data_IF_303656124933
#
_entry.id   IF_303656124933
#
_cell.length_a   1.000
_cell.length_b   1.000
_cell.length_c   1.000
_cell.angle_alpha   90.00
_cell.angle_beta   90.00
_cell.angle_gamma   90.00
#
_symmetry.space_group_name_H-M   'P 1'
#
loop_
_entity.id
_entity.type
_entity.pdbx_description
1 polymer ?
#
# COMPACT_ATOMS: atom_id res chain seq x y z
N UNK A 1 -42.48 -5.03 3.60
CA UNK A 1 -41.70 -5.67 2.83
C UNK A 1 -40.35 -5.53 3.47
N UNK A 2 -39.71 -5.57 4.76
CA UNK A 2 -38.33 -5.70 5.41
C UNK A 2 -37.21 -4.71 5.25
N UNK A 3 -37.58 -4.13 5.76
CA UNK A 3 -36.96 -2.49 6.62
C UNK A 3 -36.11 -2.65 6.86
N UNK A 4 -36.01 -3.96 7.91
CA UNK A 4 -35.26 -5.18 8.45
C UNK A 4 -33.69 -5.31 7.59
N UNK A 5 -33.85 -5.96 6.96
CA UNK A 5 -33.41 -6.58 5.76
C UNK A 5 -32.36 -5.49 5.11
N UNK A 6 -32.77 -4.38 4.42
CA UNK A 6 -32.20 -3.23 4.25
C UNK A 6 -31.32 -2.57 4.94
N UNK A 7 -31.58 -2.53 6.04
CA UNK A 7 -30.53 -2.18 7.49
C UNK A 7 -29.63 -2.47 7.75
N UNK A 8 -30.18 -4.09 7.87
CA UNK A 8 -28.76 -4.96 8.18
C UNK A 8 -27.47 -4.99 7.25
N UNK A 9 -28.07 -5.05 5.42
CA UNK A 9 -26.69 -4.97 4.33
C UNK A 9 -25.92 -3.37 4.41
N UNK A 10 -26.87 -2.17 4.72
CA UNK A 10 -26.55 -1.04 5.17
C UNK A 10 -24.97 -0.83 6.22
N UNK A 11 -25.47 -1.67 7.74
CA UNK A 11 -24.74 -1.42 8.75
C UNK A 11 -23.64 -2.36 7.76
N UNK A 12 -23.61 -3.73 7.40
CA UNK A 12 -22.25 -4.31 6.36
C UNK A 12 -21.52 -3.68 5.54
N UNK A 13 -22.10 -2.85 4.77
CA UNK A 13 -21.43 -1.98 3.90
C UNK A 13 -20.07 -1.00 4.99
N UNK A 14 -20.75 -0.55 5.67
CA UNK A 14 -20.58 0.22 6.36
C UNK A 14 -19.16 -0.09 7.42
N UNK A 15 -19.29 -1.22 7.80
CA UNK A 15 -18.74 -2.01 8.34
C UNK A 15 -17.01 -3.02 7.37
N UNK A 16 -17.52 -2.47 6.64
CA UNK A 16 -16.52 -3.14 5.19
C UNK A 16 -15.85 -1.63 5.11
N UNK A 17 -16.69 -0.75 4.63
CA UNK A 17 -15.68 0.49 4.20
C UNK A 17 -14.87 1.12 5.79
N UNK A 18 -15.31 0.98 6.99
CA UNK A 18 -13.98 1.15 8.19
C UNK A 18 -13.18 0.51 8.03
N UNK A 19 -13.25 -0.83 8.02
CA UNK A 19 -11.77 -2.06 8.14
C UNK A 19 -10.95 -1.77 7.10
N UNK A 20 -10.78 -0.55 5.97
CA UNK A 20 -9.86 -0.21 5.06
C UNK A 20 -8.51 0.15 6.26
N UNK A 21 -7.47 0.34 6.00
CA UNK A 21 -6.48 1.23 6.78
C UNK A 21 -6.53 2.79 5.95
N UNK A 22 -6.40 3.21 6.59
CA UNK A 22 -6.09 4.66 6.19
C UNK A 22 -5.27 5.13 5.50
N UNK A 23 -5.25 6.24 4.36
CA UNK A 23 -4.26 6.22 3.70
C UNK A 23 -3.35 7.81 3.84
N UNK A 24 -2.51 7.99 3.35
CA UNK A 24 -1.50 9.33 3.97
C UNK A 24 -2.24 10.58 2.79
N UNK A 25 -2.86 11.41 3.16
CA UNK A 25 -3.33 12.46 2.29
C UNK A 25 -2.61 13.12 1.52
N UNK A 26 -1.45 13.01 1.86
CA UNK A 26 -0.10 14.03 0.92
C UNK A 26 0.44 13.19 0.22
N UNK A 27 -0.01 11.76 0.10
CA UNK A 27 0.69 11.12 -1.18
C UNK A 27 -0.14 10.53 -1.90
N UNK A 28 0.23 10.07 -3.33
CA UNK A 28 -0.36 9.56 -4.08
C UNK A 28 -0.59 8.35 -3.82
N UNK A 29 -1.77 7.90 -3.89
CA UNK A 29 -2.09 6.22 -3.56
C UNK A 29 -2.00 5.30 -4.80
N UNK A 30 -1.14 4.53 -4.90
CA UNK A 30 -0.81 3.70 -6.10
C UNK A 30 -0.48 2.02 -5.29
N UNK A 31 -1.59 1.25 -4.85
CA UNK A 31 -1.46 0.25 -4.24
C UNK A 31 -0.20 -0.75 -4.83
N UNK A 32 0.38 -1.55 -4.11
CA UNK A 32 1.26 -2.60 -4.35
C UNK A 32 0.21 -4.09 -3.81
N UNK A 33 0.75 -4.99 -4.60
CA UNK A 33 0.13 -6.21 -4.50
C UNK A 33 1.36 -7.19 -3.16
N UNK A 34 2.17 -6.19 -3.08
CA UNK A 34 3.17 -7.00 -2.35
C UNK A 34 3.77 -6.34 -0.66
N UNK A 35 2.19 -7.18 0.36
CA UNK A 35 2.65 -6.64 1.57
C UNK A 35 2.04 -8.06 2.23
N UNK A 36 1.65 -7.79 3.64
CA UNK A 36 1.22 -8.62 4.70
C UNK A 36 0.70 -8.05 5.83
N UNK A 37 0.00 -8.71 6.59
CA UNK A 37 -0.27 -8.00 8.28
C UNK A 37 0.69 -8.13 8.92
N UNK A 38 1.42 -7.10 9.50
CA UNK A 38 2.35 -6.83 10.61
C UNK A 38 2.43 -5.09 10.77
N UNK A 39 2.33 -4.70 11.97
CA UNK A 39 2.31 -3.56 12.41
C UNK A 39 3.47 -2.86 12.30
N UNK A 40 4.22 -2.12 11.58
CA UNK A 40 5.77 -1.74 11.46
C UNK A 40 6.42 -0.78 12.60
N UNK A 41 7.27 -0.92 12.79
CA UNK A 41 7.67 -0.14 14.30
C UNK A 41 9.39 0.56 13.89
N UNK A 42 9.88 0.39 12.46
CA UNK A 42 10.86 0.92 12.23
C UNK A 42 10.85 1.20 11.18
N UNK A 43 11.45 3.26 10.85
CA UNK A 43 11.46 3.32 9.25
C UNK A 43 12.87 2.79 8.87
N UNK A 44 12.93 2.48 7.64
CA UNK A 44 13.65 1.95 6.83
C UNK A 44 13.96 3.09 5.59
N UNK A 45 15.36 3.30 5.45
CA UNK A 45 15.13 4.30 4.35
C UNK A 45 15.73 3.54 3.19
N UNK A 46 15.51 3.46 1.91
CA UNK A 46 16.65 2.57 0.76
C UNK A 46 16.32 4.12 -0.54
N UNK A 47 18.09 3.72 -1.31
CA UNK A 47 17.66 4.09 -2.60
C UNK A 47 17.30 2.76 -3.53
N UNK A 48 16.42 3.72 -4.54
CA UNK A 48 16.41 2.20 -5.51
C UNK A 48 17.33 2.07 -6.75
N UNK A 49 18.12 3.39 -6.98
CA UNK A 49 19.03 3.08 -7.68
C UNK A 49 18.46 2.88 -9.09
N UNK A 50 17.41 3.46 -9.38
CA UNK A 50 16.29 3.11 -10.59
C UNK A 50 16.23 4.35 -11.11
N UNK A 51 16.56 4.26 -13.08
CA UNK A 51 16.36 5.81 -13.57
C UNK A 51 14.75 6.30 -13.37
N UNK A 52 14.27 6.10 -12.80
CA UNK A 52 13.08 6.72 -13.01
C UNK A 52 11.78 6.43 -12.17
N UNK A 53 11.22 7.13 -11.37
CA UNK A 53 10.28 6.89 -10.58
C UNK A 53 9.13 6.08 -10.88
N UNK A 54 8.72 5.83 -12.50
CA UNK A 54 7.83 4.98 -12.93
C UNK A 54 8.41 3.43 -12.78
N UNK A 55 10.01 3.40 -13.32
CA UNK A 55 10.67 2.03 -13.57
C UNK A 55 10.20 1.48 -11.78
N UNK A 56 10.74 2.53 -10.73
CA UNK A 56 10.57 1.36 -9.28
C UNK A 56 9.13 1.31 -8.78
N UNK A 57 8.03 2.43 -9.36
CA UNK A 57 6.08 1.87 -9.10
C UNK A 57 6.17 0.33 -9.82
N UNK A 58 7.01 0.40 -10.55
CA UNK A 58 6.38 -0.83 -11.55
C UNK A 58 7.05 -2.27 -10.89
N UNK A 59 8.35 -1.74 -10.24
CA UNK A 59 8.95 -3.11 -9.45
C UNK A 59 8.33 -3.24 -8.13
N UNK A 60 8.06 -2.25 -6.95
CA UNK A 60 7.48 -1.40 -6.39
C UNK A 60 5.70 -2.25 -6.00
N UNK A 61 5.00 -2.53 -6.96
CA UNK A 61 3.35 -3.26 -7.31
C UNK A 61 3.10 -4.15 -7.02
N UNK A 62 3.86 -5.09 -8.01
CA UNK A 62 3.89 -6.46 -9.49
C UNK A 62 4.77 -7.43 -8.68
N UNK A 63 4.44 -8.36 -8.77
CA UNK A 63 5.56 -9.59 -9.22
C UNK A 63 6.45 -9.32 -10.60
N UNK A 64 7.45 -9.21 -10.31
CA UNK A 64 8.34 -9.30 -11.28
C UNK A 64 10.02 -10.20 -11.21
N UNK A 65 10.28 -10.25 -12.10
CA UNK A 65 11.33 -11.08 -12.37
C UNK A 65 12.47 -10.98 -10.99
N UNK A 66 12.61 -9.80 -10.71
CA UNK A 66 13.56 -9.52 -9.58
C UNK A 66 13.01 -9.76 -8.28
N UNK A 67 11.52 -10.19 -8.39
CA UNK A 67 11.17 -11.06 -7.17
C UNK A 67 9.51 -9.98 -6.53
N UNK A 68 9.55 -10.32 -5.47
CA UNK A 68 8.10 -9.64 -5.02
C UNK A 68 8.88 -8.75 -3.69
N UNK A 69 8.40 -7.33 -4.22
CA UNK A 69 9.37 -6.49 -3.32
C UNK A 69 8.58 -5.27 -3.04
N UNK A 70 8.38 -4.65 -2.05
CA UNK A 70 7.72 -3.21 -2.17
C UNK A 70 8.18 -2.43 -1.29
N UNK A 71 7.67 -1.30 -0.99
CA UNK A 71 7.68 -0.08 0.34
C UNK A 71 6.42 0.51 0.54
N UNK A 72 6.67 1.10 1.89
CA UNK A 72 5.61 1.85 2.27
C UNK A 72 5.28 3.17 1.23
N UNK A 73 6.14 3.54 0.81
CA UNK A 73 6.30 4.89 0.56
C UNK A 73 7.51 5.27 -0.81
N UNK A 74 7.39 5.93 -2.11
CA UNK A 74 7.96 6.04 -2.65
C UNK A 74 8.37 7.58 -2.98
N UNK A 75 9.48 8.42 -2.77
CA UNK A 75 9.57 9.95 -2.98
C UNK A 75 10.53 10.14 -4.45
N UNK A 76 9.47 10.48 -4.93
CA UNK A 76 10.21 10.55 -6.65
C UNK A 76 11.60 11.70 -6.90
N UNK A 77 12.08 11.95 -7.80
CA UNK A 77 12.77 13.16 -8.17
C UNK A 77 12.25 14.95 -7.89
N UNK A 78 11.30 14.71 -8.51
CA UNK A 78 10.59 16.05 -8.57
C UNK A 78 9.79 15.84 -7.19
N UNK A 79 10.08 15.36 -6.38
CA UNK A 79 9.03 15.38 -4.93
C UNK A 79 8.19 14.85 -4.59
N UNK A 80 7.40 14.49 -5.85
CA UNK A 80 6.12 13.41 -5.37
C UNK A 80 6.21 12.19 -4.51
N UNK A 81 5.42 12.47 -4.18
CA UNK A 81 5.02 11.22 -2.68
C UNK A 81 4.12 10.28 -3.53
N UNK A 82 4.51 8.79 -3.13
CA UNK A 82 3.43 7.67 -3.25
C UNK A 82 3.44 6.92 -2.70
N UNK A 83 2.42 6.59 -1.80
CA UNK A 83 2.22 5.80 -1.04
C UNK A 83 1.64 4.32 -1.76
N UNK A 84 2.00 3.09 -1.19
CA UNK A 84 2.00 2.00 -2.16
C UNK A 84 1.28 0.74 -0.92
N UNK A 85 1.78 1.42 0.26
CA UNK A 85 1.39 0.04 1.10
C UNK A 85 0.69 0.75 2.60
N UNK A 86 -0.19 0.76 2.90
CA UNK A 86 -0.56 0.83 4.16
C UNK A 86 0.43 0.95 5.48
N UNK A 87 0.21 2.15 5.85
CA UNK A 87 0.83 2.28 7.34
C UNK A 87 0.91 1.14 7.92
N UNK A 88 -0.23 0.73 8.27
CA UNK A 88 -0.44 -0.13 9.08
C UNK A 88 -0.23 -1.64 9.05
N UNK A 89 0.58 -1.99 7.52
CA UNK A 89 0.45 -3.05 6.87
C UNK A 89 2.18 -3.26 6.49
N UNK A 90 2.75 -4.40 6.70
CA UNK A 90 4.00 -4.89 6.56
C UNK A 90 4.37 -4.90 4.66
N UNK A 91 5.35 -3.79 4.53
CA UNK A 91 5.81 -4.00 3.13
C UNK A 91 6.96 -4.70 3.46
N UNK A 92 7.32 -5.02 2.14
CA UNK A 92 8.02 -6.52 1.66
C UNK A 92 9.41 -5.71 1.14
N UNK A 93 10.37 -4.71 1.75
CA UNK A 93 11.15 -4.17 1.66
C UNK A 93 12.90 -4.58 1.22
N UNK A 94 13.14 -6.14 1.81
CA UNK A 94 14.31 -6.55 1.00
C UNK A 94 14.42 -7.70 0.71
N UNK A 95 12.95 -8.05 0.19
CA UNK A 95 12.60 -8.89 -0.68
C UNK A 95 13.14 -10.46 0.24
N UNK A 96 13.51 -11.59 -0.77
CA UNK A 96 13.41 -12.90 0.24
C UNK A 96 14.21 -13.08 0.99
N UNK A 97 14.65 -12.56 2.33
CA UNK A 97 15.45 -12.39 2.94
C UNK A 97 15.85 -13.11 4.56
#
# INVERSE_FOLDING_TARGET
MNRSLIACACVLLLAACAAQPARNPIAEWVPSANFNERKPVVIVVHATEQESAQQSLDTLRTRNSGGQVSAHYLIGDDGRIYQLVADARRAWHAGAG
#
